data_IF_708217455178
#
_entry.id   IF_708217455178
#
_cell.length_a   1.000
_cell.length_b   1.000
_cell.length_c   1.000
_cell.angle_alpha   90.00
_cell.angle_beta   90.00
_cell.angle_gamma   90.00
#
_symmetry.space_group_name_H-M   'P 1'
#
loop_
_entity.id
_entity.type
_entity.pdbx_description
1 polymer ?
#
# COMPACT_ATOMS: atom_id res chain seq x y z
N UNK A 1 -13.08 6.87 -9.15
CA UNK A 1 -12.89 5.94 -10.14
C UNK A 1 -12.03 5.17 -10.43
N UNK A 2 -12.26 3.91 -10.85
CA UNK A 2 -11.31 2.73 -11.25
C UNK A 2 -9.65 3.11 -11.62
N UNK A 3 -8.31 3.26 -11.20
CA UNK A 3 -8.01 3.38 -12.04
C UNK A 3 -7.86 2.67 -13.28
N UNK A 4 -7.03 4.13 -14.40
CA UNK A 4 -6.61 3.67 -15.32
C UNK A 4 -5.67 2.67 -15.03
N UNK A 5 -5.17 1.79 -15.62
CA UNK A 5 -4.61 0.54 -15.30
C UNK A 5 -3.00 1.23 -15.78
N UNK A 6 -2.33 2.05 -14.46
CA UNK A 6 -1.38 2.37 -14.73
C UNK A 6 -0.54 1.95 -13.74
N UNK A 7 0.14 0.47 -14.64
CA UNK A 7 0.85 -0.40 -13.99
C UNK A 7 2.18 -0.15 -13.90
N UNK A 8 2.78 -0.11 -12.01
CA UNK A 8 3.89 0.15 -11.18
C UNK A 8 4.71 -0.47 -11.97
N UNK A 9 5.86 0.06 -11.97
CA UNK A 9 7.27 -0.19 -12.72
C UNK A 9 7.92 0.47 -10.96
N UNK A 10 9.22 -0.67 -10.95
CA UNK A 10 10.49 -0.67 -10.55
C UNK A 10 10.71 1.01 -10.93
N UNK A 11 11.22 1.75 -9.91
CA UNK A 11 11.70 3.00 -9.36
C UNK A 11 10.25 4.35 -9.53
N UNK A 12 8.96 3.56 -9.69
CA UNK A 12 7.73 4.90 -9.39
C UNK A 12 7.74 4.75 -7.84
N UNK A 13 7.30 6.11 -7.85
CA UNK A 13 6.64 6.03 -6.59
C UNK A 13 5.62 5.70 -6.14
N UNK A 14 5.55 4.84 -4.95
CA UNK A 14 4.43 3.74 -4.73
C UNK A 14 3.27 4.53 -4.43
N UNK A 15 2.26 4.83 -4.85
CA UNK A 15 1.24 5.53 -4.02
C UNK A 15 0.38 5.40 -2.68
N UNK A 16 0.19 6.22 -2.48
CA UNK A 16 -0.18 6.73 -0.88
C UNK A 16 -1.39 6.07 -0.47
N UNK A 17 -1.39 5.22 0.44
CA UNK A 17 -2.71 4.46 1.23
C UNK A 17 -2.55 4.82 2.57
N UNK A 18 -3.97 4.56 2.76
CA UNK A 18 -4.13 4.56 4.77
C UNK A 18 -5.85 3.25 4.53
N UNK A 19 -5.04 2.37 5.28
CA UNK A 19 -6.04 1.51 5.64
C UNK A 19 -5.92 0.86 6.54
N UNK A 20 -7.46 0.01 7.16
CA UNK A 20 -7.69 -0.33 8.38
C UNK A 20 -7.07 -2.12 8.41
N UNK A 21 -5.90 -2.13 9.91
CA UNK A 21 -5.64 -3.36 9.78
C UNK A 21 -6.53 -4.49 10.41
N UNK A 22 -6.33 -5.79 10.45
CA UNK A 22 -7.15 -6.68 11.02
C UNK A 22 -6.94 -6.39 12.42
N UNK A 23 -6.13 -5.41 12.98
CA UNK A 23 -6.42 -5.15 15.02
C UNK A 23 -7.08 -3.80 15.20
N UNK A 24 -7.72 -3.18 13.32
CA UNK A 24 -8.74 -2.62 13.64
C UNK A 24 -7.72 -0.86 13.90
N UNK A 25 -6.39 -0.98 13.63
CA UNK A 25 -5.67 0.11 13.63
C UNK A 25 -5.62 0.56 12.10
N UNK A 26 -5.35 1.97 11.99
CA UNK A 26 -5.41 3.07 10.85
C UNK A 26 -3.62 3.17 10.68
N UNK A 27 -3.52 2.27 9.23
CA UNK A 27 -2.06 1.88 8.50
C UNK A 27 -1.97 2.92 7.54
N UNK A 28 -1.21 4.14 7.66
CA UNK A 28 -1.01 4.47 6.60
C UNK A 28 0.53 4.22 5.92
N UNK A 29 1.08 4.57 4.54
CA UNK A 29 1.96 3.98 4.18
C UNK A 29 2.80 5.40 4.44
N UNK A 30 2.19 6.54 4.23
CA UNK A 30 3.34 7.61 4.73
C UNK A 30 3.64 7.67 5.72
N UNK A 31 3.19 7.30 6.52
CA UNK A 31 4.27 6.97 8.02
C UNK A 31 5.13 6.00 8.23
N UNK A 32 5.71 5.92 7.21
CA UNK A 32 6.95 4.52 6.86
C UNK A 32 8.10 5.84 6.46
N UNK A 33 7.71 6.15 5.43
CA UNK A 33 8.47 6.60 4.20
C UNK A 33 9.66 7.73 4.81
N UNK A 34 10.72 7.32 4.89
CA UNK A 34 12.41 7.62 4.93
C UNK A 34 12.13 7.62 6.36
N UNK A 35 11.50 6.27 6.57
CA UNK A 35 12.22 5.78 8.40
C UNK A 35 12.05 4.49 8.21
N UNK A 36 11.84 3.60 7.05
CA UNK A 36 12.12 2.15 6.88
C UNK A 36 11.41 1.44 5.56
N UNK A 37 12.20 0.30 5.01
CA UNK A 37 11.85 0.09 3.90
C UNK A 37 10.59 -0.85 4.19
N UNK A 38 9.24 -0.68 3.65
CA UNK A 38 8.27 -1.55 3.14
C UNK A 38 7.92 -2.79 2.32
N UNK A 39 7.54 -3.67 2.82
CA UNK A 39 7.07 -4.73 1.95
C UNK A 39 5.79 -4.99 1.96
N UNK A 40 5.32 -4.97 0.50
CA UNK A 40 3.49 -4.99 0.22
C UNK A 40 3.17 -6.09 0.07
N UNK A 41 2.59 -7.29 0.37
CA UNK A 41 2.11 -8.38 -0.23
C UNK A 41 0.42 -8.56 -0.35
N UNK A 42 0.43 -8.69 -1.92
CA UNK A 42 -1.32 -8.51 -2.11
C UNK A 42 -1.73 -10.36 -2.21
N UNK A 43 -2.98 -10.64 -1.72
CA UNK A 43 -3.80 -11.75 -1.96
C UNK A 43 -4.85 -11.16 -2.33
N UNK A 44 -5.42 -12.64 -3.31
CA UNK A 44 -7.16 -12.36 -3.49
C UNK A 44 -8.05 -12.10 -2.94
N UNK A 45 -7.36 -12.66 -1.53
CA UNK A 45 -8.83 -12.96 -0.60
C UNK A 45 -8.36 -13.70 0.66
N UNK A 46 -9.06 -13.98 1.53
CA UNK A 46 -9.03 -14.80 2.43
C UNK A 46 -10.15 -15.71 2.22
N UNK A 47 -10.00 -16.65 2.18
CA UNK A 47 -10.84 -18.16 2.54
C UNK A 47 -11.35 -17.99 3.32
#
# INVERSE_FOLDING_TARGET
MPRKNKILNIGDKAPLFTLISVQRETVSLESYLGQQPVILAFFRGTW
#
